data_IF_206388840195
#
_entry.id   IF_206388840195
#
_cell.length_a   1.000
_cell.length_b   1.000
_cell.length_c   1.000
_cell.angle_alpha   90.00
_cell.angle_beta   90.00
_cell.angle_gamma   90.00
#
_symmetry.space_group_name_H-M   'P 1'
#
loop_
_entity.id
_entity.type
_entity.pdbx_description
1 polymer ?
#
# COMPACT_ATOMS: atom_id res chain seq x y z
N UNK A 1 26.85 -12.97 -3.51
CA UNK A 1 26.20 -11.42 -3.92
C UNK A 1 24.94 -10.95 -2.99
N UNK A 2 25.34 -10.05 -1.90
CA UNK A 2 23.99 -9.67 -1.05
C UNK A 2 23.07 -8.52 -2.19
N UNK A 3 21.92 -9.66 -2.33
CA UNK A 3 21.21 -9.03 -3.62
C UNK A 3 20.18 -8.31 -3.36
N UNK A 4 19.71 -7.79 -1.84
CA UNK A 4 18.61 -7.23 -0.74
C UNK A 4 19.37 -6.24 -0.58
N UNK A 5 18.39 -4.76 -0.09
CA UNK A 5 19.19 -4.27 1.08
C UNK A 5 17.32 -3.95 1.59
N UNK A 6 17.71 -4.16 3.12
CA UNK A 6 16.52 -4.18 4.14
C UNK A 6 16.83 -2.84 5.33
N UNK A 7 15.82 -2.21 5.32
CA UNK A 7 15.88 -0.75 6.23
C UNK A 7 15.18 0.09 6.75
N UNK A 8 14.67 0.33 8.07
CA UNK A 8 13.86 1.13 8.32
C UNK A 8 14.01 2.52 8.06
N UNK A 9 12.45 3.18 7.64
CA UNK A 9 12.79 4.39 7.67
C UNK A 9 11.50 4.87 8.23
N UNK A 10 11.74 6.16 8.69
CA UNK A 10 11.14 7.23 9.05
C UNK A 10 9.77 8.02 8.28
N UNK A 11 8.65 8.08 8.34
CA UNK A 11 7.06 8.20 7.34
C UNK A 11 7.52 9.98 7.05
N UNK A 12 8.31 10.13 5.54
CA UNK A 12 8.30 10.87 4.62
C UNK A 12 6.78 11.90 4.62
N UNK A 13 5.94 11.14 5.06
CA UNK A 13 4.46 11.44 4.68
C UNK A 13 4.11 12.57 5.30
N UNK A 14 3.54 14.09 5.27
CA UNK A 14 3.40 14.97 5.82
C UNK A 14 1.85 14.46 6.78
N UNK A 15 1.12 13.51 6.19
CA UNK A 15 -0.20 12.84 7.12
C UNK A 15 -0.12 12.27 8.39
N UNK A 16 1.43 11.37 8.37
CA UNK A 16 1.81 10.23 8.90
C UNK A 16 3.35 10.51 9.50
N UNK A 17 4.10 11.75 10.20
CA UNK A 17 4.98 12.32 10.11
C UNK A 17 5.73 10.91 11.21
N UNK A 18 5.08 10.69 12.52
CA UNK A 18 5.72 9.30 13.48
C UNK A 18 5.94 8.37 12.87
N UNK A 19 4.93 7.62 11.52
CA UNK A 19 5.13 6.55 11.16
C UNK A 19 6.23 5.83 10.76
N UNK A 20 6.81 4.78 11.15
CA UNK A 20 7.66 3.94 10.75
C UNK A 20 7.54 2.91 10.01
N UNK A 21 8.39 3.03 8.97
CA UNK A 21 8.01 2.03 7.59
C UNK A 21 9.27 1.24 7.59
N UNK A 22 9.35 -0.33 7.08
CA UNK A 22 10.53 -0.88 6.75
C UNK A 22 10.03 -1.37 5.63
N UNK A 23 11.25 -1.56 4.87
CA UNK A 23 11.26 -2.21 3.36
C UNK A 23 12.58 -2.99 2.80
N UNK A 24 11.95 -3.67 2.03
CA UNK A 24 13.00 -4.63 0.95
C UNK A 24 13.07 -4.21 -0.06
N UNK A 25 14.28 -3.59 -0.43
CA UNK A 25 15.05 -3.51 -1.92
C UNK A 25 15.72 -4.80 -2.76
N UNK A 26 15.44 -4.92 -3.62
CA UNK A 26 15.87 -5.82 -4.83
C UNK A 26 17.19 -4.97 -5.70
N UNK A 27 18.32 -4.50 -5.43
CA UNK A 27 19.52 -3.94 -5.50
C UNK A 27 20.08 -4.37 -7.12
N UNK A 28 19.54 -6.18 -7.52
CA UNK A 28 19.67 -6.29 -9.05
C UNK A 28 18.59 -5.73 -9.59
N UNK A 29 17.46 -5.65 -9.36
CA UNK A 29 16.52 -5.06 -10.22
C UNK A 29 16.21 -3.44 -10.05
N UNK A 30 16.62 -3.04 -9.09
CA UNK A 30 15.94 -1.57 -8.65
C UNK A 30 14.59 -1.26 -8.21
N UNK A 31 13.71 -2.49 -7.47
CA UNK A 31 12.72 -2.50 -7.47
C UNK A 31 12.66 -2.63 -5.81
N UNK A 32 11.52 -1.97 -5.18
CA UNK A 32 10.93 -2.20 -3.99
C UNK A 32 9.86 -3.80 -3.92
N UNK A 33 10.50 -4.35 -3.40
CA UNK A 33 9.68 -5.69 -3.11
C UNK A 33 8.43 -6.29 -2.80
N UNK A 34 8.79 -5.66 -1.12
CA UNK A 34 7.70 -5.49 0.13
C UNK A 34 8.01 -4.32 0.92
N UNK A 35 7.30 -3.92 1.55
CA UNK A 35 6.94 -3.24 2.94
C UNK A 35 6.21 -3.24 4.02
N UNK A 36 6.61 -2.60 4.79
CA UNK A 36 5.87 -2.53 6.17
C UNK A 36 5.74 -1.58 6.81
N UNK A 37 4.44 -1.37 7.47
CA UNK A 37 3.59 -0.25 8.26
C UNK A 37 3.77 0.01 9.17
N UNK A 38 4.46 0.63 10.45
CA UNK A 38 3.90 0.32 12.17
C UNK A 38 3.07 1.37 12.06
N UNK A 39 2.07 0.45 12.26
CA UNK A 39 0.61 1.19 12.77
C UNK A 39 0.18 0.25 14.17
N UNK A 40 0.08 1.56 15.23
CA UNK A 40 -0.36 1.33 16.28
C UNK A 40 0.57 -0.06 17.22
N UNK A 41 1.78 0.57 17.05
CA UNK A 41 2.81 -0.35 17.71
C UNK A 41 3.08 -1.84 17.24
N UNK A 42 2.33 -2.14 15.78
CA UNK A 42 2.70 -3.44 15.46
C UNK A 42 2.56 -3.33 13.66
N UNK A 43 3.81 -3.95 13.33
CA UNK A 43 3.75 -4.24 11.68
C UNK A 43 2.63 -4.55 10.89
N UNK A 44 2.17 -3.89 9.83
CA UNK A 44 1.45 -4.07 8.73
C UNK A 44 1.97 -4.18 7.81
N UNK A 45 1.82 -5.12 6.63
CA UNK A 45 2.44 -5.11 5.49
C UNK A 45 1.46 -4.01 4.85
N UNK A 46 2.54 -3.43 4.02
CA UNK A 46 1.76 -2.43 2.47
C UNK A 46 1.41 -3.12 1.60
N UNK A 47 0.33 -2.27 0.96
CA UNK A 47 -0.49 -2.69 -0.10
C UNK A 47 0.46 -2.57 -1.48
N UNK A 48 0.24 -2.94 -2.71
CA UNK A 48 1.02 -2.84 -3.61
C UNK A 48 1.13 -1.30 -3.68
N UNK A 49 -0.05 -0.69 -3.97
CA UNK A 49 -0.25 0.82 -4.25
C UNK A 49 0.85 1.13 -3.32
N UNK A 50 0.76 1.45 -2.14
CA UNK A 50 1.90 1.70 -1.41
C UNK A 50 3.18 1.41 -1.42
N UNK A 51 3.89 0.02 -2.15
CA UNK A 51 4.73 -0.31 -2.36
C UNK A 51 4.94 0.52 -3.93
N UNK A 52 4.45 0.66 -4.34
CA UNK A 52 4.83 1.17 -5.90
C UNK A 52 4.85 3.05 -5.34
N UNK A 53 3.98 3.47 -4.51
CA UNK A 53 4.19 5.01 -3.55
C UNK A 53 5.83 5.00 -3.40
N UNK A 54 6.29 4.26 -2.50
CA UNK A 54 7.57 3.98 -2.08
C UNK A 54 8.64 3.89 -2.98
N UNK A 55 8.48 2.98 -4.14
CA UNK A 55 9.35 2.86 -5.24
C UNK A 55 9.62 4.22 -5.73
N UNK A 56 8.14 5.21 -6.08
CA UNK A 56 8.23 6.28 -6.52
C UNK A 56 8.92 7.29 -5.81
N UNK A 57 8.90 7.26 -4.39
CA UNK A 57 9.61 8.00 -3.40
C UNK A 57 11.19 8.27 -4.22
N UNK A 58 11.57 6.54 -3.78
CA UNK A 58 13.12 5.93 -4.01
C UNK A 58 13.85 6.64 -5.67
N UNK A 59 13.08 6.51 -6.46
CA UNK A 59 13.36 6.49 -7.45
C UNK A 59 13.46 8.21 -7.73
N UNK A 60 12.21 9.55 -7.23
CA UNK A 60 12.97 10.54 -7.39
C UNK A 60 13.30 11.31 -6.58
N UNK A 61 13.86 10.45 -5.44
CA UNK A 61 14.38 11.58 -4.61
C UNK A 61 16.11 10.48 -3.95
N UNK A 62 15.77 9.47 -3.70
CA UNK A 62 17.30 8.61 -3.42
C UNK A 62 17.82 7.87 -4.26
N UNK A 63 17.62 7.88 -5.44
CA UNK A 63 17.98 7.15 -6.59
C UNK A 63 19.25 6.35 -5.94
N UNK A 64 20.39 6.89 -5.54
CA UNK A 64 21.91 6.32 -5.13
C UNK A 64 21.84 5.61 -4.26
N UNK A 65 20.70 5.12 -3.25
CA UNK A 65 20.17 3.83 -2.71
C UNK A 65 20.45 2.60 -3.23
N UNK A 66 20.53 2.46 -4.55
CA UNK A 66 20.72 1.52 -5.01
C UNK A 66 22.11 1.23 -5.14
N UNK A 67 22.84 1.94 -5.29
CA UNK A 67 24.67 1.83 -5.25
C UNK A 67 24.92 1.77 -3.63
N UNK A 68 24.11 2.38 -2.87
CA UNK A 68 24.96 3.00 -1.35
C UNK A 68 23.78 2.77 -0.42
N UNK A 69 23.38 1.76 -0.53
CA UNK A 69 21.88 1.37 0.43
C UNK A 69 22.15 1.37 1.95
N UNK A 70 23.68 1.41 2.78
CA UNK A 70 24.43 1.64 4.27
C UNK A 70 24.33 3.46 4.08
N UNK A 71 24.47 3.60 3.39
CA UNK A 71 24.34 5.62 3.90
C UNK A 71 22.65 5.67 4.32
N UNK A 72 21.89 4.94 3.66
CA UNK A 72 20.33 5.80 3.97
C UNK A 72 19.91 4.62 4.83
N UNK A 73 20.86 3.69 5.58
CA UNK A 73 20.39 2.97 6.87
C UNK A 73 20.28 1.44 6.36
N UNK A 74 20.34 1.50 5.41
CA UNK A 74 19.86 0.09 5.00
C UNK A 74 20.66 -0.91 4.97
N UNK A 75 20.68 -2.05 5.49
CA UNK A 75 21.75 -3.49 5.61
C UNK A 75 21.40 -4.23 4.15
N UNK A 76 22.32 -4.14 3.84
CA UNK A 76 22.72 -5.36 2.62
C UNK A 76 22.19 -6.63 3.08
N UNK A 77 21.72 -7.88 2.61
CA UNK A 77 21.48 -8.99 2.70
C UNK A 77 21.31 -10.03 1.61
N UNK A 78 21.32 -11.65 1.64
CA UNK A 78 21.24 -12.21 0.74
C UNK A 78 19.94 -12.71 0.61
N UNK A 79 19.61 -12.55 1.61
CA UNK A 79 17.75 -13.08 1.50
C UNK A 79 16.55 -12.17 1.78
N UNK A 80 15.59 -12.29 1.74
CA UNK A 80 14.58 -11.82 1.62
C UNK A 80 14.08 -12.30 3.10
N UNK A 81 14.10 -11.28 3.90
CA UNK A 81 13.00 -11.00 5.41
C UNK A 81 11.91 -11.87 5.26
N UNK A 82 11.52 -13.20 6.27
CA UNK A 82 10.67 -13.51 6.57
C UNK A 82 9.42 -13.28 6.55
N UNK A 83 9.41 -11.80 7.51
CA UNK A 83 8.47 -10.85 7.35
C UNK A 83 7.84 -10.09 5.71
N UNK A 84 8.96 -9.95 5.30
CA UNK A 84 9.21 -9.51 3.54
C UNK A 84 8.48 -10.74 2.79
N UNK A 85 8.53 -11.92 3.02
CA UNK A 85 7.89 -13.00 2.46
C UNK A 85 6.71 -13.63 2.53
N UNK A 86 5.92 -12.95 3.80
CA UNK A 86 4.60 -12.79 4.37
C UNK A 86 3.51 -12.46 3.38
N UNK A 87 2.83 -13.23 2.65
CA UNK A 87 1.95 -13.27 1.65
C UNK A 87 0.82 -12.28 2.25
N UNK A 88 1.03 -10.95 1.36
CA UNK A 88 -0.25 -10.41 2.24
C UNK A 88 -2.26 -10.93 1.77
N UNK A 89 -2.53 -10.65 2.86
CA UNK A 89 -3.88 -11.08 2.82
C UNK A 89 -4.47 -10.07 2.36
N UNK A 90 -4.50 -9.52 1.25
CA UNK A 90 -5.63 -8.43 0.47
C UNK A 90 -7.20 -9.36 1.23
N UNK A 91 -7.93 -7.96 1.56
CA UNK A 91 -8.78 -8.18 2.94
C UNK A 91 -9.88 -9.55 2.89
N UNK A 92 -10.13 -9.67 4.04
CA UNK A 92 -10.80 -11.11 4.29
C UNK A 92 -12.04 -10.68 3.49
N UNK A 93 -11.92 -12.20 2.43
CA UNK A 93 -13.14 -12.02 1.22
C UNK A 93 -14.24 -12.07 2.30
N UNK A 94 -15.27 -11.35 1.61
CA UNK A 94 -16.51 -11.32 2.61
C UNK A 94 -17.00 -13.08 2.50
N UNK A 95 -17.13 -13.18 3.27
CA UNK A 95 -17.90 -14.43 3.25
C UNK A 95 -19.20 -14.75 2.28
N UNK A 96 -19.18 -15.77 1.50
CA UNK A 96 -20.19 -15.47 0.23
C UNK A 96 -21.74 -15.38 1.01
N UNK A 97 -21.98 -15.53 2.08
CA UNK A 97 -23.20 -14.96 2.73
C UNK A 97 -23.17 -13.30 3.29
N UNK A 98 -22.32 -12.87 3.15
CA UNK A 98 -21.84 -11.57 3.61
C UNK A 98 -22.19 -10.47 2.04
N UNK A 99 -21.36 -11.00 1.10
CA UNK A 99 -21.78 -10.68 0.02
C UNK A 99 -23.22 -11.09 -0.94
N UNK A 100 -23.98 -11.96 -0.85
CA UNK A 100 -25.33 -12.45 -0.78
C UNK A 100 -26.11 -11.20 0.25
N UNK A 101 -25.61 -10.80 1.00
CA UNK A 101 -26.87 -10.09 1.65
C UNK A 101 -26.66 -8.63 1.36
N UNK A 102 -25.23 -8.32 0.73
CA UNK A 102 -24.59 -7.26 0.49
C UNK A 102 -25.73 -6.63 -0.86
N UNK A 103 -25.69 -8.02 -2.19
CA UNK A 103 -26.33 -7.64 -3.06
C UNK A 103 -27.84 -7.88 -3.21
N UNK A 104 -28.93 -8.48 -1.70
CA UNK A 104 -30.01 -8.49 -1.67
C UNK A 104 -30.21 -7.12 -0.66
N UNK A 105 -29.74 -6.28 -0.37
CA UNK A 105 -29.76 -5.01 0.43
C UNK A 105 -30.83 -4.08 -0.65
N UNK A 106 -32.10 -3.75 0.00
CA UNK A 106 -32.69 -3.16 -1.56
C UNK A 106 -32.37 -1.52 -1.31
N UNK A 107 -31.49 -1.02 -0.26
CA UNK A 107 -31.36 0.16 0.27
C UNK A 107 -30.22 0.92 -0.37
N UNK A 108 -29.62 0.12 -0.96
CA UNK A 108 -28.74 1.40 -2.14
C UNK A 108 -29.31 2.06 -3.21
N UNK A 109 -29.26 3.64 -2.99
CA UNK A 109 -29.99 4.08 -3.92
C UNK A 109 -28.92 4.44 -4.89
N UNK A 110 -29.30 3.75 -6.12
CA UNK A 110 -28.84 3.76 -7.39
C UNK A 110 -29.46 4.58 -8.25
N UNK A 111 -29.25 5.80 -8.29
CA UNK A 111 -29.64 6.46 -9.31
C UNK A 111 -29.97 6.39 -10.97
N UNK A 112 -31.35 5.96 -11.63
CA UNK A 112 -31.33 5.26 -12.90
C UNK A 112 -31.63 6.93 -13.85
N UNK A 113 -31.29 6.66 -15.02
CA UNK A 113 -31.90 7.39 -16.16
C UNK A 113 -33.50 7.82 -16.08
N UNK A 114 -33.82 8.67 -17.23
CA UNK A 114 -35.20 8.52 -17.35
C UNK A 114 -35.63 7.31 -18.58
N UNK A 115 -34.14 6.67 -19.15
CA UNK A 115 -34.58 5.17 -19.18
C UNK A 115 -34.22 3.97 -18.77
N UNK A 116 -34.59 3.88 -17.18
CA UNK A 116 -34.17 3.37 -16.14
C UNK A 116 -32.22 2.55 -16.15
N UNK A 117 -31.64 3.00 -16.97
CA UNK A 117 -29.94 2.76 -16.63
C UNK A 117 -29.25 3.04 -15.69
N UNK A 118 -28.82 2.28 -14.63
CA UNK A 118 -27.63 2.72 -14.21
C UNK A 118 -26.65 3.60 -14.81
N UNK A 119 -26.84 4.83 -13.76
CA UNK A 119 -26.09 5.93 -13.66
C UNK A 119 -24.50 5.70 -12.97
N UNK A 120 -23.25 5.98 -13.51
CA UNK A 120 -22.14 5.42 -13.11
C UNK A 120 -20.96 6.59 -13.39
N UNK A 121 -20.38 7.01 -13.00
CA UNK A 121 -20.02 7.11 -11.33
C UNK A 121 -21.39 7.58 -10.66
N UNK A 122 -22.31 7.50 -9.39
CA UNK A 122 -23.11 7.86 -8.88
C UNK A 122 -22.41 9.46 -8.74
N UNK A 123 -23.42 10.65 -9.05
CA UNK A 123 -23.07 12.25 -9.14
C UNK A 123 -23.18 12.48 -7.58
N UNK A 124 -21.56 12.92 -7.15
CA UNK A 124 -22.11 13.30 -5.59
C UNK A 124 -22.22 14.57 -5.91
N UNK A 125 -23.45 14.84 -5.18
CA UNK A 125 -23.96 16.11 -4.66
C UNK A 125 -22.85 16.53 -3.32
N UNK A 126 -22.10 17.55 -3.59
CA UNK A 126 -21.02 18.15 -2.57
C UNK A 126 -22.42 18.68 -1.75
N UNK A 127 -23.16 18.47 -0.67
CA UNK A 127 -23.71 19.08 0.35
C UNK A 127 -22.95 20.39 0.80
N UNK A 128 -23.61 21.29 0.12
CA UNK A 128 -23.17 22.46 0.82
C UNK A 128 -23.82 22.94 1.75
N UNK A 129 -23.60 22.16 3.24
CA UNK A 129 -24.49 22.87 3.86
C UNK A 129 -23.24 24.23 4.76
N UNK A 130 -24.13 25.20 4.54
CA UNK A 130 -24.27 25.84 5.72
C UNK A 130 -25.52 26.20 6.00
#
# INVERSE_FOLDING_TARGET
MQRYAVGEWESLWSSAPYMKHRFVLDLESHTVIAGEDRVRGAWWSMRLEQVAYMQQIVDETFDSIWDEPEEFGFVRRAEIPSWAAKAWPWPPLPEVQDVEKMLDSPDLPVERDELGHIIFPPRFTADSRK
#
